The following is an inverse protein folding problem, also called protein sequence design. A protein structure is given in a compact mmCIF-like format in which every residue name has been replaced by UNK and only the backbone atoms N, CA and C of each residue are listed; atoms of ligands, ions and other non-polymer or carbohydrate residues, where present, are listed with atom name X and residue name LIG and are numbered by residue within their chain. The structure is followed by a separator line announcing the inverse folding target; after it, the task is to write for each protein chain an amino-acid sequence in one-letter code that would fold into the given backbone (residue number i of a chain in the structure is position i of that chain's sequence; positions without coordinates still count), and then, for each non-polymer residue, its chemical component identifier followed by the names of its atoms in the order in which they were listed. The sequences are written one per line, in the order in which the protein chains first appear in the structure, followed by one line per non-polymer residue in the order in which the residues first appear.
data_IF_350326454713
#
_entry.id   IF_350326454713
#
_cell.length_a   1.000
_cell.length_b   1.000
_cell.length_c   1.000
_cell.angle_alpha   90.00
_cell.angle_beta   90.00
_cell.angle_gamma   90.00
#
_symmetry.space_group_name_H-M   'P 1'
#
loop_
_entity.id
_entity.type
_entity.pdbx_description
1 polymer ?
#
# COMPACT_ATOMS: atom_id res chain seq x y z
N UNK A 1 -28.79 -13.41 17.07
CA UNK A 1 -27.32 -13.29 16.34
C UNK A 1 -27.96 -13.38 15.07
N UNK A 2 -27.14 -12.58 14.20
CA UNK A 2 -27.01 -12.87 12.47
C UNK A 2 -26.26 -13.89 12.47
N UNK A 3 -26.83 -14.58 11.39
CA UNK A 3 -26.10 -16.07 10.69
C UNK A 3 -25.48 -15.63 9.60
N UNK A 4 -24.48 -15.90 8.50
CA UNK A 4 -24.00 -15.39 7.78
C UNK A 4 -23.19 -16.96 7.16
N UNK A 5 -23.06 -17.13 6.10
CA UNK A 5 -22.48 -18.23 4.82
C UNK A 5 -20.61 -17.80 5.39
N UNK A 6 -20.54 -16.80 4.91
CA UNK A 6 -19.05 -16.17 4.87
C UNK A 6 -19.11 -15.09 5.49
N UNK A 7 -17.91 -14.66 6.71
CA UNK A 7 -17.05 -13.32 7.47
C UNK A 7 -15.82 -13.00 6.54
N UNK A 8 -15.89 -12.04 5.87
CA UNK A 8 -14.40 -11.32 5.08
C UNK A 8 -13.80 -10.40 6.05
N UNK A 9 -12.85 -10.74 6.77
CA UNK A 9 -12.20 -9.87 7.35
C UNK A 9 -11.58 -9.26 6.90
N UNK A 10 -11.54 -7.89 6.72
CA UNK A 10 -11.17 -6.69 5.56
C UNK A 10 -11.67 -6.05 4.73
N UNK A 11 -12.11 -5.11 4.68
CA UNK A 11 -13.08 -4.34 3.49
C UNK A 11 -12.02 -3.88 2.68
N UNK A 12 -10.97 -4.42 1.94
CA UNK A 12 -9.86 -4.01 0.91
C UNK A 12 -9.59 -4.45 -0.25
N UNK A 13 -8.80 -4.19 -0.92
CA UNK A 13 -9.09 -4.53 -2.31
C UNK A 13 -9.76 -5.98 -3.04
N UNK A 14 -8.67 -6.85 -2.48
CA UNK A 14 -9.82 -8.38 -2.54
C UNK A 14 -10.98 -8.55 -1.78
N UNK A 15 -11.34 -8.12 -0.19
CA UNK A 15 -12.16 -8.55 0.26
C UNK A 15 -13.29 -7.92 -0.17
N UNK A 16 -13.43 -6.16 -0.97
CA UNK A 16 -14.70 -5.97 -1.31
C UNK A 16 -14.85 -6.91 -3.05
N UNK A 17 -14.01 -7.09 -3.43
CA UNK A 17 -14.02 -8.08 -4.29
C UNK A 17 -14.60 -9.63 -4.52
N UNK A 18 -14.01 -9.82 -3.44
CA UNK A 18 -14.61 -11.56 -2.96
C UNK A 18 -16.35 -11.14 -2.12
N UNK A 19 -16.63 -10.32 -1.09
CA UNK A 19 -17.86 -9.71 -0.89
C UNK A 19 -19.18 -9.62 -1.80
N UNK A 20 -18.19 -9.09 -3.08
CA UNK A 20 -19.42 -8.63 -4.16
C UNK A 20 -20.11 -10.17 -4.90
N UNK A 21 -18.89 -10.46 -4.75
CA UNK A 21 -18.99 -11.90 -5.62
C UNK A 21 -19.60 -12.99 -5.04
N UNK A 22 -19.44 -13.05 -3.87
CA UNK A 22 -20.20 -13.93 -2.74
C UNK A 22 -21.18 -13.96 -2.50
N UNK A 23 -22.03 -12.39 -2.48
CA UNK A 23 -22.71 -11.36 -1.53
C UNK A 23 -24.24 -11.86 -3.05
N UNK A 24 -24.15 -12.64 -4.30
CA UNK A 24 -24.50 -13.03 -4.84
C UNK A 24 -25.79 -14.24 -4.86
N UNK A 25 -24.91 -15.06 -3.95
CA UNK A 25 -25.68 -16.42 -3.46
C UNK A 25 -25.57 -16.90 -2.12
N UNK A 26 -25.24 -15.77 -1.34
CA UNK A 26 -24.89 -16.26 0.07
C UNK A 26 -24.59 -14.94 1.03
N UNK A 27 -25.20 -14.89 2.57
CA UNK A 27 -25.04 -13.97 3.23
C UNK A 27 -24.37 -13.76 3.65
N UNK A 28 -23.58 -12.88 3.52
CA UNK A 28 -22.07 -12.12 3.75
C UNK A 28 -21.85 -11.05 4.84
N UNK A 29 -21.15 -11.25 5.69
CA UNK A 29 -20.93 -9.89 6.63
C UNK A 29 -19.36 -9.56 5.80
N UNK A 30 -19.29 -8.78 5.57
CA UNK A 30 -17.89 -7.49 5.78
C UNK A 30 -17.41 -6.82 7.33
N UNK A 31 -16.23 -7.03 7.40
CA UNK A 31 -16.16 -6.58 9.03
C UNK A 31 -14.52 -5.46 8.10
N UNK A 32 -14.98 -4.26 8.27
CA UNK A 32 -13.68 -3.21 8.00
C UNK A 32 -13.25 -2.32 9.15
N UNK A 33 -12.14 -2.20 9.76
CA UNK A 33 -11.72 -1.46 11.02
C UNK A 33 -11.21 -0.16 10.62
N UNK A 34 -11.24 0.26 9.14
CA UNK A 34 -11.56 1.21 9.19
C UNK A 34 -12.83 2.35 8.95
N UNK A 35 -12.79 3.62 8.87
CA UNK A 35 -13.72 4.44 8.44
C UNK A 35 -14.20 4.34 7.05
N UNK A 36 -15.44 4.54 6.87
CA UNK A 36 -16.31 4.65 5.51
C UNK A 36 -15.28 5.37 4.34
N UNK A 37 -15.31 5.66 3.42
CA UNK A 37 -14.57 5.75 2.23
C UNK A 37 -15.43 7.43 1.31
N UNK A 38 -15.91 8.03 2.05
CA UNK A 38 -16.82 8.85 1.03
C UNK A 38 -16.11 9.97 1.67
N UNK A 39 -15.21 10.56 2.15
CA UNK A 39 -14.33 11.24 1.62
C UNK A 39 -14.16 11.73 0.29
N UNK A 40 -14.19 13.22 0.27
CA UNK A 40 -14.08 13.08 -1.76
C UNK A 40 -12.44 13.48 -1.89
N UNK A 41 -11.48 13.46 -0.58
CA UNK A 41 -10.27 13.31 -1.19
C UNK A 41 -9.99 11.83 -1.74
N UNK A 42 -10.48 10.92 -1.42
CA UNK A 42 -10.76 9.16 -1.47
C UNK A 42 -10.81 9.33 -3.38
N UNK A 43 -12.21 9.89 -3.69
CA UNK A 43 -12.57 9.66 -4.96
C UNK A 43 -11.69 10.66 -5.63
N UNK A 44 -11.15 11.78 -5.52
CA UNK A 44 -10.30 12.91 -6.07
C UNK A 44 -8.93 12.03 -6.16
N UNK A 45 -7.96 11.84 -8.04
CA UNK A 45 -7.21 11.24 -8.14
C UNK A 45 -5.81 12.06 -7.15
N UNK A 46 -5.37 13.42 -7.65
CA UNK A 46 -4.87 13.79 -6.85
C UNK A 46 -5.39 14.42 -4.80
N UNK A 47 -5.91 13.90 -4.63
CA UNK A 47 -6.01 13.81 -3.03
C UNK A 47 -5.52 12.58 -2.28
N UNK A 48 -5.10 11.81 -3.06
CA UNK A 48 -4.05 10.76 -2.63
C UNK A 48 -2.78 11.17 -1.68
N UNK A 49 -2.21 12.35 -1.70
CA UNK A 49 -0.81 12.78 -1.14
C UNK A 49 -1.44 13.47 0.12
N UNK A 50 -2.91 13.86 0.42
CA UNK A 50 -3.39 14.25 1.74
C UNK A 50 -3.80 13.91 2.45
N UNK A 51 -4.22 12.24 2.20
CA UNK A 51 -4.60 11.17 2.57
C UNK A 51 -3.55 10.03 3.35
N UNK A 52 -2.39 9.99 2.88
CA UNK A 52 -1.47 8.78 2.83
C UNK A 52 -0.34 8.89 3.86
N UNK A 53 -0.80 10.22 4.54
CA UNK A 53 0.51 10.41 5.30
C UNK A 53 0.20 9.52 7.00
N UNK A 54 1.38 9.55 7.60
CA UNK A 54 1.50 9.10 8.88
C UNK A 54 0.28 9.17 10.29
N UNK A 55 -0.35 10.41 10.11
CA UNK A 55 -1.23 10.81 10.84
C UNK A 55 -2.70 10.52 10.19
N UNK A 56 -2.73 10.29 9.58
CA UNK A 56 -4.14 10.16 8.48
C UNK A 56 -5.19 8.59 8.99
N UNK A 57 -6.20 9.09 9.21
CA UNK A 57 -7.17 8.39 9.96
C UNK A 57 -7.47 7.43 8.81
N UNK A 58 -7.06 7.25 8.04
CA UNK A 58 -7.46 6.66 6.85
C UNK A 58 -6.35 5.52 6.09
N UNK A 59 -5.12 5.97 7.06
CA UNK A 59 -4.01 4.88 7.00
C UNK A 59 -3.61 4.59 8.11
N UNK A 60 -3.11 2.83 8.38
CA UNK A 60 -2.49 2.53 9.36
C UNK A 60 -1.14 2.64 10.11
N UNK A 61 -0.18 3.50 8.56
CA UNK A 61 0.58 4.39 8.92
C UNK A 61 2.05 3.16 9.97
N UNK A 62 2.09 2.24 9.42
CA UNK A 62 2.92 1.02 9.95
C UNK A 62 4.55 1.88 9.63
N UNK A 63 5.72 1.23 10.28
CA UNK A 63 7.00 1.27 10.16
C UNK A 63 7.91 0.05 10.16
N UNK A 64 8.47 -0.28 9.20
CA UNK A 64 9.79 -1.61 9.49
C UNK A 64 9.94 -1.49 10.72
N UNK A 65 10.55 -2.72 11.07
CA UNK A 65 11.55 -2.70 11.96
C UNK A 65 12.94 -1.76 10.60
N UNK A 66 14.25 -1.47 12.03
CA UNK A 66 15.09 -0.81 11.43
C UNK A 66 15.94 -1.86 10.84
N UNK A 67 16.17 -1.28 9.16
CA UNK A 67 16.77 -2.29 8.16
C UNK A 67 17.82 -1.33 7.69
N UNK A 68 18.95 -2.50 8.05
CA UNK A 68 20.50 -2.15 7.58
C UNK A 68 20.45 -1.98 6.25
N UNK A 69 19.96 -1.91 5.54
CA UNK A 69 20.04 -1.05 4.31
C UNK A 69 19.56 0.47 4.15
N UNK A 70 18.83 0.86 5.52
CA UNK A 70 18.77 2.11 5.49
C UNK A 70 20.01 3.00 6.55
N UNK A 71 20.95 1.73 7.07
CA UNK A 71 21.99 2.64 6.94
C UNK A 71 22.90 3.30 6.12
N UNK A 72 23.44 4.15 6.29
CA UNK A 72 24.27 4.57 4.90
C UNK A 72 25.57 3.71 5.43
N UNK A 73 26.43 3.62 4.40
CA UNK A 73 27.99 3.59 4.46
C UNK A 73 28.40 5.28 4.83
N UNK A 74 29.08 5.43 6.18
CA UNK A 74 29.29 6.49 5.87
C UNK A 74 30.87 6.77 5.23
N UNK A 75 30.17 7.89 4.28
CA UNK A 75 30.88 8.50 3.32
C UNK A 75 31.45 9.37 4.11
N UNK A 76 32.72 9.37 4.17
CA UNK A 76 33.58 10.67 5.01
C UNK A 76 32.53 11.49 4.84
N UNK A 77 32.11 12.46 5.47
CA UNK A 77 31.21 13.64 6.03
C UNK A 77 32.08 15.10 5.17
N UNK A 78 31.46 14.91 3.49
CA UNK A 78 31.66 16.02 2.63
C UNK A 78 31.20 16.88 3.54
N UNK A 79 31.53 18.27 3.69
CA UNK A 79 31.62 19.48 4.38
C UNK A 79 30.43 20.49 3.79
N UNK A 80 29.09 19.94 4.07
CA UNK A 80 28.29 20.65 2.87
C UNK A 80 27.87 21.96 3.21
N UNK A 81 27.50 22.95 2.76
CA UNK A 81 27.98 23.84 2.92
C UNK A 81 26.34 24.49 2.04
N UNK A 82 25.07 25.55 2.30
CA UNK A 82 24.33 26.19 2.02
C UNK A 82 24.79 27.57 1.72
N UNK A 83 25.11 28.20 0.23
CA UNK A 83 24.70 29.68 0.24
C UNK A 83 23.72 30.18 0.21
N UNK A 84 23.83 31.26 0.73
CA UNK A 84 22.51 32.35 1.22
C UNK A 84 22.53 32.82 -0.55
N UNK A 85 20.89 33.73 -0.70
CA UNK A 85 20.45 34.48 -2.09
C UNK A 85 21.68 35.85 -1.59
N UNK A 86 22.43 36.02 -1.01
CA UNK A 86 23.55 36.99 -0.29
C UNK A 86 25.09 36.46 -0.35
N UNK A 87 25.05 35.35 -0.74
CA UNK A 87 26.19 34.60 -1.41
C UNK A 87 27.06 34.28 0.24
N UNK A 88 26.27 34.24 1.34
CA UNK A 88 26.74 33.89 2.87
C UNK A 88 26.81 32.36 2.79
N UNK A 89 27.72 31.44 3.51
CA UNK A 89 28.14 30.36 3.16
C UNK A 89 27.99 29.98 5.00
N UNK A 90 26.75 29.14 4.63
CA UNK A 90 26.39 28.08 5.45
C UNK A 90 26.43 26.77 5.89
N UNK A 91 27.56 26.50 7.03
CA UNK A 91 28.07 25.04 6.97
C UNK A 91 26.68 24.30 7.74
N UNK A 92 26.27 23.30 6.87
CA UNK A 92 25.05 22.25 7.72
C UNK A 92 25.68 21.11 7.21
N UNK A 93 25.20 20.16 8.63
CA UNK A 93 25.56 19.30 9.57
C UNK A 93 24.09 18.29 9.15
N UNK A 94 25.19 17.15 8.20
CA UNK A 94 24.37 16.16 7.59
C UNK A 94 24.12 15.18 8.81
N UNK A 95 22.94 15.08 9.56
CA UNK A 95 22.20 14.65 11.15
C UNK A 95 22.42 13.15 9.65
N UNK A 96 23.32 12.26 10.00
CA UNK A 96 22.65 10.80 9.91
C UNK A 96 22.04 9.90 10.82
N UNK A 97 20.94 9.92 10.51
CA UNK A 97 20.33 9.24 11.36
C UNK A 97 20.15 7.68 11.57
N UNK A 98 21.00 7.10 12.69
CA UNK A 98 21.31 5.74 12.75
C UNK A 98 19.56 4.90 12.51
N UNK A 99 19.68 3.74 12.50
CA UNK A 99 18.19 3.02 12.91
C UNK A 99 17.00 3.24 12.42
N UNK A 100 17.18 4.01 10.71
CA UNK A 100 15.98 3.88 10.13
C UNK A 100 14.99 3.23 9.77
N UNK A 101 13.82 3.69 9.84
CA UNK A 101 12.80 2.72 9.88
C UNK A 101 12.06 3.79 8.27
N UNK A 102 11.35 2.66 7.53
CA UNK A 102 10.63 2.85 6.20
C UNK A 102 9.35 3.23 6.85
N UNK A 103 8.42 4.17 6.55
CA UNK A 103 7.21 3.71 5.89
C UNK A 103 6.26 3.38 5.15
N UNK A 104 5.60 2.82 6.23
CA UNK A 104 4.84 1.48 5.29
C UNK A 104 3.45 1.92 5.51
N UNK A 105 3.09 3.10 4.34
CA UNK A 105 1.19 3.08 4.40
C UNK A 105 0.43 1.96 3.73
N UNK A 106 -0.74 1.58 4.60
CA UNK A 106 -1.37 1.16 3.98
C UNK A 106 -2.99 1.65 4.48
N UNK A 107 -4.10 0.90 3.55
CA UNK A 107 -5.12 1.80 4.04
C UNK A 107 -5.87 1.33 4.96
N UNK A 108 -6.25 2.27 5.69
CA UNK A 108 -7.52 1.75 6.83
C UNK A 108 -8.61 2.25 6.79
N UNK A 109 -9.67 1.98 5.57
CA UNK A 109 -11.00 2.86 5.29
C UNK A 109 -11.54 1.50 4.28
N UNK A 110 -12.69 1.70 4.11
CA UNK A 110 -13.32 0.79 2.86
C UNK A 110 -12.49 1.03 1.50
N UNK A 111 -12.29 -0.42 0.77
CA UNK A 111 -11.43 -0.12 -0.53
C UNK A 111 -9.99 -0.39 0.20
N UNK A 112 -9.95 0.08 1.48
CA UNK A 112 -8.46 -0.68 1.70
C UNK A 112 -7.36 0.11 1.28
N UNK A 113 -6.28 -0.24 0.71
CA UNK A 113 -4.87 0.42 0.17
C UNK A 113 -5.37 0.46 -1.32
N UNK A 114 -6.59 -0.14 -1.98
CA UNK A 114 -6.77 0.80 -3.33
C UNK A 114 -7.74 2.06 -3.02
N UNK A 115 -8.21 2.48 -2.12
CA UNK A 115 -8.39 3.85 -1.56
C UNK A 115 -7.30 4.95 -1.49
N UNK A 116 -6.71 4.45 -1.55
CA UNK A 116 -5.19 5.34 -0.61
C UNK A 116 -4.15 5.19 -2.42
N UNK A 117 -4.05 4.22 -2.82
CA UNK A 117 -2.69 4.37 -4.06
C UNK A 117 -2.70 4.99 -5.09
N UNK A 118 -1.65 5.11 -5.62
CA UNK A 118 -1.38 6.18 -6.79
C UNK A 118 -2.14 5.76 -7.90
N UNK A 119 -3.02 4.57 -8.04
CA UNK A 119 -4.25 4.50 -9.12
C UNK A 119 -2.92 4.11 -10.30
N UNK A 120 -1.93 3.62 -10.21
CA UNK A 120 -1.02 2.65 -11.05
C UNK A 120 -1.68 1.87 -11.63
N UNK A 121 -2.07 0.88 -12.70
CA UNK A 121 -2.72 -0.09 -13.13
C UNK A 121 -1.67 -0.65 -14.02
N UNK A 122 -0.91 -1.77 -13.86
CA UNK A 122 -0.01 -2.39 -14.30
C UNK A 122 0.00 -4.46 -13.85
N UNK A 123 0.66 -5.20 -15.05
CA UNK A 123 0.07 -6.56 -14.86
C UNK A 123 1.53 -6.81 -14.46
N UNK A 124 1.88 -8.30 -13.70
CA UNK A 124 2.67 -8.96 -13.54
C UNK A 124 3.25 -9.42 -14.94
N UNK A 125 4.11 -9.82 -15.12
CA UNK A 125 5.33 -10.67 -15.92
C UNK A 125 4.37 -11.96 -16.28
N UNK A 126 4.44 -12.70 -17.44
CA UNK A 126 3.70 -14.36 -17.84
C UNK A 126 5.05 -15.30 -16.37
N UNK A 127 6.12 -14.97 -16.58
CA UNK A 127 7.38 -15.26 -15.33
C UNK A 127 6.84 -15.83 -13.68
N UNK A 128 5.90 -14.32 -13.13
CA UNK A 128 5.61 -14.41 -12.39
C UNK A 128 5.01 -15.33 -11.66
N UNK A 129 3.40 -15.40 -12.63
CA UNK A 129 2.64 -16.63 -12.57
C UNK A 129 2.68 -17.87 -12.50
N UNK A 130 3.51 -18.15 -13.82
CA UNK A 130 4.27 -19.28 -14.05
C UNK A 130 5.08 -19.94 -12.83
N UNK A 131 5.85 -19.15 -12.29
CA UNK A 131 6.73 -19.46 -11.53
C UNK A 131 5.73 -19.97 -10.06
N UNK A 132 4.78 -19.62 -9.65
CA UNK A 132 3.85 -19.94 -8.92
C UNK A 132 3.36 -21.06 -9.21
N UNK A 133 2.86 -21.42 -10.39
CA UNK A 133 2.05 -22.48 -10.64
C UNK A 133 3.76 -24.07 -10.71
N UNK A 134 4.39 -23.56 -11.23
CA UNK A 134 5.72 -24.12 -10.99
C UNK A 134 5.87 -24.58 -9.17
N UNK A 135 5.85 -23.81 -8.35
CA UNK A 135 5.86 -24.21 -6.83
C UNK A 135 4.48 -24.67 -6.80
N UNK A 136 3.50 -25.56 -7.26
CA UNK A 136 2.61 -26.38 -6.82
C UNK A 136 1.76 -25.53 -6.86
N UNK A 137 1.39 -24.15 -7.29
CA UNK A 137 -0.41 -23.71 -7.42
C UNK A 137 -1.09 -24.00 -8.43
N UNK A 138 -1.60 -25.34 -8.18
CA UNK A 138 -2.53 -25.41 -9.67
C UNK A 138 -3.26 -24.00 -10.22
N UNK A 139 -3.20 -24.00 -11.25
CA UNK A 139 -4.68 -22.76 -11.65
C UNK A 139 -3.58 -21.24 -11.49
N UNK A 140 -2.80 -21.17 -11.38
CA UNK A 140 -2.31 -19.71 -11.22
C UNK A 140 -1.15 -19.80 -12.04
N UNK A 141 -1.01 -20.17 -12.82
CA UNK A 141 -0.05 -19.55 -14.43
C UNK A 141 -0.64 -18.47 -15.07
N UNK A 142 -0.13 -17.67 -15.44
CA UNK A 142 -0.83 -16.95 -16.59
C UNK A 142 -1.71 -16.80 -17.19
N UNK A 143 -1.43 -17.96 -18.46
CA UNK A 143 -2.66 -18.29 -19.07
C UNK A 143 -4.12 -18.53 -17.83
N UNK A 144 -3.83 -19.33 -16.69
CA UNK A 144 -5.08 -19.15 -15.84
C UNK A 144 -5.56 -18.08 -15.57
N UNK A 145 -4.80 -17.32 -14.91
CA UNK A 145 -5.20 -16.09 -14.10
C UNK A 145 -5.70 -14.83 -14.86
N UNK A 146 -5.25 -15.05 -16.42
CA UNK A 146 -5.39 -14.03 -17.54
C UNK A 146 -7.10 -13.27 -17.54
N UNK A 147 -8.20 -14.74 -17.66
CA UNK A 147 -9.25 -14.47 -17.69
C UNK A 147 -9.98 -13.31 -16.66
N UNK A 148 -9.23 -13.24 -15.69
CA UNK A 148 -9.53 -13.39 -14.07
C UNK A 148 -8.94 -11.20 -14.53
N UNK A 149 -7.88 -11.33 -14.82
CA UNK A 149 -7.24 -9.49 -15.21
C UNK A 149 -7.89 -9.30 -15.92
N UNK A 150 -8.56 -10.08 -16.93
CA UNK A 150 -9.64 -8.88 -18.16
C UNK A 150 -10.87 -8.96 -17.32
N UNK A 151 -11.40 -9.89 -16.77
CA UNK A 151 -12.81 -9.27 -16.21
C UNK A 151 -13.21 -8.41 -14.86
N UNK A 152 -11.33 -7.99 -14.21
CA UNK A 152 -11.85 -6.62 -13.27
C UNK A 152 -11.67 -5.79 -14.18
#
# INVERSE_FOLDING_TARGET
MNTYDFIIIGGGSAGCVLANRLSKSFAVCLVEAGSDNRDIRISTPMGFPFIVGRKSKYNWSFETTPQAAFEKEALPSAESYVVDSSGGLHRTEISATENRRGFQPRGKTLGGSSAINAMLYIRGQKEDYNAWYALGNQGWSYDDVLPYFKKA
#
